data_IF_709536877198
#
_entry.id   IF_709536877198
#
_cell.length_a   1.000
_cell.length_b   1.000
_cell.length_c   1.000
_cell.angle_alpha   90.00
_cell.angle_beta   90.00
_cell.angle_gamma   90.00
#
_symmetry.space_group_name_H-M   'P 1'
#
loop_
_entity.id
_entity.type
_entity.pdbx_description
1 polymer ?
#
# COMPACT_ATOMS: atom_id res chain seq x y z
N UNK A 1 -9.59 6.69 -23.67
CA UNK A 1 -10.19 5.35 -22.80
C UNK A 1 -9.18 5.62 -22.05
N UNK A 2 -9.65 5.39 -20.85
CA UNK A 2 -8.50 5.08 -19.71
C UNK A 2 -8.39 4.14 -19.73
N UNK A 3 -6.30 4.19 -19.04
CA UNK A 3 -6.10 3.49 -19.70
C UNK A 3 -5.70 2.30 -18.08
N UNK A 4 -4.99 1.53 -18.46
CA UNK A 4 -5.04 -0.10 -17.95
C UNK A 4 -4.02 -0.24 -17.19
N UNK A 5 -4.38 -0.41 -16.06
CA UNK A 5 -2.78 -0.41 -15.13
C UNK A 5 -2.95 -2.02 -14.66
N UNK A 6 -1.64 -3.02 -14.71
CA UNK A 6 -2.14 -4.42 -14.05
C UNK A 6 -0.72 -3.94 -12.86
N UNK A 7 -1.68 -4.09 -11.56
CA UNK A 7 -0.39 -4.74 -10.76
C UNK A 7 0.18 -5.97 -10.01
N UNK A 8 1.10 -6.51 -10.41
CA UNK A 8 1.71 -7.73 -9.81
C UNK A 8 2.67 -7.30 -8.66
N UNK A 9 1.87 -7.76 -7.53
CA UNK A 9 2.52 -7.69 -6.22
C UNK A 9 3.16 -8.92 -5.84
N UNK A 10 4.57 -9.37 -5.38
CA UNK A 10 5.18 -10.41 -4.81
C UNK A 10 4.17 -11.69 -4.41
N UNK A 11 4.57 -12.94 -5.39
CA UNK A 11 4.21 -13.98 -4.92
C UNK A 11 5.16 -15.12 -3.87
N UNK A 12 5.98 -14.21 -3.17
CA UNK A 12 6.89 -15.40 -2.15
C UNK A 12 6.88 -14.80 -0.62
N UNK A 13 5.83 -15.83 -0.01
CA UNK A 13 5.60 -15.94 1.21
C UNK A 13 6.14 -16.40 2.19
N UNK A 14 7.88 -17.14 1.62
CA UNK A 14 8.84 -18.03 2.15
C UNK A 14 9.97 -16.65 2.22
N UNK A 15 9.88 -15.40 1.69
CA UNK A 15 10.74 -14.13 1.55
C UNK A 15 10.40 -13.58 3.62
N UNK A 16 11.12 -14.01 4.15
CA UNK A 16 10.32 -13.01 5.54
C UNK A 16 11.00 -11.93 6.03
N UNK A 17 10.38 -11.26 6.29
CA UNK A 17 10.79 -9.80 6.91
C UNK A 17 11.64 -9.88 8.17
N UNK A 18 12.72 -9.17 8.10
CA UNK A 18 13.60 -8.95 9.75
C UNK A 18 12.74 -8.58 10.59
N UNK A 19 11.46 -8.04 10.56
CA UNK A 19 10.70 -7.89 11.81
C UNK A 19 9.11 -8.06 11.43
N UNK A 20 8.34 -8.12 12.36
CA UNK A 20 6.85 -7.47 12.29
C UNK A 20 6.42 -9.11 11.91
N UNK A 21 6.78 -10.15 11.93
CA UNK A 21 6.47 -11.26 11.53
C UNK A 21 5.60 -11.54 10.33
N UNK A 22 6.10 -10.70 9.41
CA UNK A 22 5.32 -10.79 7.84
C UNK A 22 6.32 -11.46 7.12
N UNK A 23 5.81 -10.97 5.43
CA UNK A 23 6.40 -12.17 4.73
C UNK A 23 6.26 -10.26 3.25
N UNK A 24 7.33 -10.94 1.98
CA UNK A 24 7.39 -10.70 1.38
C UNK A 24 5.88 -10.00 0.36
N UNK A 25 5.13 -11.24 0.24
CA UNK A 25 3.67 -11.22 -0.14
C UNK A 25 2.71 -10.26 -0.07
N UNK A 26 2.55 -10.64 1.67
CA UNK A 26 1.77 -9.89 2.24
C UNK A 26 1.89 -8.02 2.26
N UNK A 27 3.40 -8.05 2.44
CA UNK A 27 3.45 -6.56 2.70
C UNK A 27 3.26 -5.84 0.90
N UNK A 28 3.80 -6.59 0.15
CA UNK A 28 3.50 -5.99 -1.48
C UNK A 28 2.27 -6.17 -2.06
N UNK A 29 1.25 -7.00 -1.27
CA UNK A 29 0.16 -7.05 -1.49
C UNK A 29 -1.15 -5.55 -1.04
N UNK A 30 -0.73 -5.46 0.14
CA UNK A 30 -1.00 -4.42 1.10
C UNK A 30 -0.54 -3.02 0.39
N UNK A 31 0.65 -2.48 0.06
CA UNK A 31 0.95 -2.06 -1.02
C UNK A 31 0.13 -1.76 -2.32
N UNK A 32 0.20 -2.91 -3.11
CA UNK A 32 -0.34 -3.02 -4.38
C UNK A 32 -2.67 -2.70 -4.06
N UNK A 33 -2.95 -3.24 -3.20
CA UNK A 33 -4.14 -2.13 -2.61
C UNK A 33 -4.48 -1.07 -2.51
N UNK A 34 -3.63 -0.30 -1.86
CA UNK A 34 -3.24 1.37 -1.78
C UNK A 34 -3.09 1.95 -3.28
N UNK A 35 -2.25 1.44 -3.92
CA UNK A 35 -1.70 2.00 -5.27
C UNK A 35 -2.56 1.99 -5.85
N UNK A 36 -3.98 0.47 -6.14
CA UNK A 36 -5.12 -0.16 -6.56
C UNK A 36 -6.19 1.41 -6.67
N UNK A 37 -6.30 1.22 -5.33
CA UNK A 37 -7.58 2.26 -4.76
C UNK A 37 -7.16 3.74 -5.22
N UNK A 38 -5.78 4.20 -5.04
CA UNK A 38 -5.26 5.31 -5.75
C UNK A 38 -5.37 5.45 -7.29
N UNK A 39 -5.11 4.38 -7.98
CA UNK A 39 -4.83 4.71 -9.41
C UNK A 39 -6.95 4.64 -10.06
N UNK A 40 -7.27 4.30 -9.14
CA UNK A 40 -8.92 4.07 -9.59
C UNK A 40 -9.29 5.60 -9.28
N UNK A 41 -8.80 6.02 -8.58
CA UNK A 41 -9.52 7.43 -7.84
C UNK A 41 -9.22 8.36 -8.97
N UNK A 42 -7.68 8.00 -9.74
CA UNK A 42 -7.44 8.82 -10.36
C UNK A 42 -7.78 8.89 -12.01
N UNK A 43 -8.86 7.66 -12.22
CA UNK A 43 -9.03 7.44 -13.37
C UNK A 43 -8.99 6.13 -13.99
N UNK A 44 -8.14 5.51 -13.93
CA UNK A 44 -7.43 4.39 -14.78
C UNK A 44 -8.35 2.78 -14.45
N UNK A 45 -8.54 2.48 -15.33
CA UNK A 45 -8.81 0.86 -15.06
C UNK A 45 -7.51 0.29 -14.34
N UNK A 46 -8.01 -1.19 -13.17
CA UNK A 46 -6.89 -1.52 -12.83
C UNK A 46 -7.05 -2.65 -12.16
N UNK A 47 -6.04 -3.77 -12.59
CA UNK A 47 -6.51 -5.13 -11.81
C UNK A 47 -4.98 -5.38 -11.10
N UNK A 48 -5.15 -6.39 -10.01
CA UNK A 48 -4.44 -6.98 -9.42
C UNK A 48 -4.20 -8.13 -9.23
N UNK A 49 -2.99 -8.67 -9.86
CA UNK A 49 -2.79 -10.12 -9.95
C UNK A 49 -2.52 -10.58 -8.39
N UNK A 50 -3.47 -11.06 -7.42
CA UNK A 50 -3.31 -11.77 -6.44
C UNK A 50 -3.08 -13.36 -6.21
N UNK A 51 -3.72 -14.37 -7.33
CA UNK A 51 -3.64 -15.38 -7.19
C UNK A 51 -2.73 -16.08 -8.48
N UNK A 52 -2.57 -17.01 -8.24
CA UNK A 52 -1.38 -18.07 -9.36
C UNK A 52 -0.08 -17.57 -9.39
N UNK A 53 0.85 -17.68 -10.13
CA UNK A 53 2.01 -17.53 -10.53
C UNK A 53 2.43 -16.50 -10.71
N UNK A 54 3.91 -16.12 -11.08
CA UNK A 54 4.44 -14.99 -11.78
C UNK A 54 3.86 -15.18 -13.80
N UNK A 55 4.22 -16.48 -14.04
CA UNK A 55 3.62 -16.82 -15.38
C UNK A 55 2.04 -16.35 -15.68
N UNK A 56 1.31 -17.45 -14.72
CA UNK A 56 0.00 -17.05 -14.73
C UNK A 56 -0.76 -15.64 -14.69
N UNK A 57 -0.11 -14.42 -14.30
CA UNK A 57 -0.44 -12.85 -14.34
C UNK A 57 0.39 -12.02 -15.11
N UNK A 58 1.64 -12.45 -15.65
CA UNK A 58 1.87 -11.88 -16.93
C UNK A 58 1.04 -12.33 -17.98
N UNK A 59 0.30 -13.29 -18.39
CA UNK A 59 -0.81 -14.30 -19.05
C UNK A 59 -2.26 -13.21 -19.39
N UNK A 60 -2.66 -13.20 -17.67
CA UNK A 60 -3.37 -12.33 -17.79
C UNK A 60 -3.36 -10.82 -17.49
N UNK A 61 -2.20 -10.48 -17.40
CA UNK A 61 -2.12 -8.96 -17.79
C UNK A 61 -2.09 -9.17 -19.15
N UNK A 62 -1.22 -9.88 -20.02
CA UNK A 62 -1.43 -9.27 -21.25
C UNK A 62 -2.81 -9.69 -22.01
N UNK A 63 -3.39 -10.95 -21.79
CA UNK A 63 -4.71 -11.02 -22.22
C UNK A 63 -5.89 -10.02 -21.73
N UNK A 64 -5.70 -9.22 -21.05
CA UNK A 64 -6.33 -8.18 -20.34
C UNK A 64 -6.36 -6.80 -21.33
N UNK A 65 -5.03 -6.97 -21.83
CA UNK A 65 -4.23 -5.94 -22.78
C UNK A 65 -3.95 -4.51 -21.93
N UNK A 66 -3.46 -4.69 -20.89
CA UNK A 66 -2.84 -3.79 -19.80
C UNK A 66 -1.64 -2.94 -20.79
N UNK A 67 -2.05 -1.38 -20.45
CA UNK A 67 -1.11 -0.33 -20.78
C UNK A 67 0.29 -0.25 -20.43
N UNK A 68 0.16 -0.88 -18.77
CA UNK A 68 1.07 -1.05 -17.55
C UNK A 68 0.77 -2.70 -17.21
N UNK A 69 2.45 -2.74 -17.22
CA UNK A 69 2.55 -4.24 -15.97
C UNK A 69 3.45 -3.43 -14.85
N UNK A 70 3.25 -3.68 -13.49
CA UNK A 70 4.16 -3.18 -12.44
C UNK A 70 4.10 -4.30 -11.36
N UNK A 71 5.33 -4.79 -11.65
CA UNK A 71 5.86 -5.93 -10.42
C UNK A 71 6.45 -4.81 -9.01
N UNK A 72 5.41 -5.35 -8.26
CA UNK A 72 6.08 -4.90 -7.03
C UNK A 72 6.57 -5.70 -5.97
N UNK A 73 7.92 -5.32 -5.57
CA UNK A 73 8.77 -6.25 -4.62
C UNK A 73 9.27 -5.99 -3.38
N UNK A 74 10.13 -6.53 -3.03
CA UNK A 74 11.13 -5.89 -1.48
C UNK A 74 12.19 -7.02 -1.68
N UNK A 75 13.23 -6.38 -2.00
CA UNK A 75 14.56 -7.12 -2.23
C UNK A 75 14.90 -7.90 -0.69
N UNK A 76 16.37 -8.69 -1.04
CA UNK A 76 17.50 -8.92 0.12
C UNK A 76 18.57 -8.97 -0.20
N UNK A 77 19.65 -8.71 0.38
CA UNK A 77 20.92 -9.05 0.61
C UNK A 77 21.10 -9.71 1.37
N UNK A 78 21.94 -8.44 2.42
CA UNK A 78 22.81 -8.98 3.76
C UNK A 78 22.78 -8.30 5.27
N UNK A 79 21.52 -7.99 4.88
CA UNK A 79 20.60 -7.47 6.09
C UNK A 79 21.66 -5.99 6.79
N UNK A 80 21.91 -5.66 5.50
CA UNK A 80 22.65 -4.02 6.16
C UNK A 80 22.38 -3.13 4.41
N UNK A 81 22.00 -4.05 3.19
CA UNK A 81 21.90 -3.27 2.03
C UNK A 81 20.32 -2.11 2.39
N UNK A 82 20.03 -0.90 1.97
CA UNK A 82 19.37 -0.52 2.01
C UNK A 82 18.72 0.40 0.68
N UNK A 83 17.76 0.77 0.21
CA UNK A 83 17.29 1.52 -1.16
C UNK A 83 16.46 1.11 -1.88
N UNK A 84 15.42 1.61 -1.82
CA UNK A 84 14.57 1.41 -3.23
C UNK A 84 15.22 1.57 -4.91
N UNK A 85 14.62 0.49 -5.34
CA UNK A 85 15.28 0.24 -6.76
C UNK A 85 14.42 -0.05 -7.78
N UNK A 86 14.52 0.66 -9.39
CA UNK A 86 13.71 0.32 -9.99
C UNK A 86 14.27 -0.46 -11.42
N UNK A 87 13.55 -1.65 -12.14
CA UNK A 87 13.88 -1.93 -13.00
C UNK A 87 13.13 -2.04 -14.49
N UNK A 88 14.21 -1.69 -15.52
CA UNK A 88 13.78 -1.71 -17.11
C UNK A 88 14.70 -3.27 -17.95
N UNK A 89 14.33 -3.08 -18.81
CA UNK A 89 14.92 -4.32 -20.06
C UNK A 89 15.35 -3.26 -20.82
N UNK A 90 15.00 -2.09 -21.45
CA UNK A 90 15.43 -1.69 -22.21
C UNK A 90 15.71 -0.04 -21.97
N UNK A 91 17.20 0.60 -21.80
CA UNK A 91 17.45 1.78 -21.98
C UNK A 91 16.73 2.44 -22.75
N UNK A 92 15.74 4.10 -22.40
CA UNK A 92 15.21 4.72 -23.03
C UNK A 92 14.06 4.13 -23.73
N UNK A 93 13.93 2.68 -23.42
CA UNK A 93 12.15 2.22 -24.02
C UNK A 93 11.23 2.92 -22.96
N UNK A 94 10.35 2.41 -23.43
CA UNK A 94 8.54 3.23 -22.56
C UNK A 94 8.61 2.31 -21.32
N UNK A 95 9.15 1.46 -20.73
CA UNK A 95 8.94 0.63 -19.94
C UNK A 95 10.00 1.49 -18.84
N UNK A 96 11.02 2.08 -19.35
CA UNK A 96 12.37 3.08 -18.38
C UNK A 96 11.87 4.60 -18.06
N UNK A 97 10.79 4.85 -19.02
CA UNK A 97 10.42 6.01 -18.87
C UNK A 97 9.57 5.63 -17.88
N UNK A 98 8.48 4.79 -17.91
CA UNK A 98 7.36 4.37 -16.62
C UNK A 98 7.97 3.99 -15.15
N UNK A 99 9.04 3.82 -15.13
CA UNK A 99 9.48 3.50 -13.55
C UNK A 99 10.47 4.27 -13.25
N UNK A 100 11.10 5.05 -14.33
CA UNK A 100 11.45 6.31 -14.02
C UNK A 100 10.51 7.65 -13.43
N UNK A 101 9.60 7.48 -14.05
CA UNK A 101 8.24 8.11 -13.11
C UNK A 101 8.20 8.22 -11.72
N UNK A 102 7.74 6.31 -11.58
CA UNK A 102 7.47 5.84 -10.39
C UNK A 102 8.35 6.00 -9.47
N UNK A 103 9.79 5.83 -10.10
CA UNK A 103 10.90 6.57 -9.10
C UNK A 103 11.08 7.39 -8.54
N UNK A 104 11.00 8.13 -9.46
CA UNK A 104 11.01 9.86 -8.76
C UNK A 104 10.03 10.63 -7.93
N UNK A 105 8.89 9.10 -7.80
CA UNK A 105 8.14 9.64 -6.83
C UNK A 105 8.14 8.85 -5.55
N UNK A 106 8.64 7.31 -5.86
CA UNK A 106 8.79 6.73 -4.39
C UNK A 106 10.27 6.51 -3.72
N UNK A 107 11.23 6.91 -4.19
CA UNK A 107 12.67 7.10 -4.02
C UNK A 107 12.94 8.17 -2.53
N UNK A 108 12.30 9.62 -2.99
CA UNK A 108 12.01 9.95 -1.56
C UNK A 108 12.06 9.67 -0.57
N UNK A 109 11.00 8.49 -0.44
CA UNK A 109 10.21 7.91 0.74
C UNK A 109 11.19 7.12 1.52
N UNK A 110 12.57 6.73 0.76
CA UNK A 110 13.55 5.17 1.20
C UNK A 110 14.43 5.97 2.66
N UNK A 111 14.14 5.06 3.51
CA UNK A 111 15.34 5.45 4.90
C UNK A 111 16.64 5.77 4.15
N UNK A 112 17.04 4.56 3.18
CA UNK A 112 18.20 4.56 2.84
C UNK A 112 18.01 5.21 1.25
N UNK A 113 19.14 5.13 1.20
CA UNK A 113 20.13 5.74 -0.57
C UNK A 113 19.50 4.79 -1.50
N UNK A 114 18.33 5.28 -2.23
CA UNK A 114 17.90 4.50 -3.78
C UNK A 114 18.90 4.32 -4.65
N UNK A 115 19.32 3.43 -5.20
CA UNK A 115 20.50 2.78 -5.93
C UNK A 115 19.66 3.14 -7.54
N UNK A 116 18.52 3.66 -7.44
CA UNK A 116 17.67 4.13 -8.93
C UNK A 116 17.41 3.54 -9.86
N UNK A 117 17.79 3.16 -10.94
CA UNK A 117 17.18 2.61 -12.05
C UNK A 117 18.18 1.99 -12.67
N UNK A 118 18.27 0.37 -12.65
CA UNK A 118 18.89 -0.31 -13.64
C UNK A 118 18.21 -1.01 -14.60
N UNK A 119 18.97 -1.90 -15.48
CA UNK A 119 18.49 -2.31 -16.61
C UNK A 119 18.89 -3.94 -16.12
N UNK A 120 17.30 -4.67 -16.35
CA UNK A 120 17.77 -6.26 -15.73
C UNK A 120 17.30 -7.09 -16.64
N UNK A 121 17.12 -8.24 -16.73
CA UNK A 121 17.17 -9.35 -17.83
C UNK A 121 15.72 -10.08 -16.98
N UNK A 122 15.13 -9.56 -16.41
CA UNK A 122 13.80 -10.43 -15.67
C UNK A 122 12.58 -11.11 -16.67
N UNK A 123 11.94 -11.90 -16.04
CA UNK A 123 11.00 -12.47 -17.25
C UNK A 123 9.99 -11.98 -17.28
N UNK A 124 9.15 -11.50 -15.93
CA UNK A 124 8.20 -10.66 -16.04
C UNK A 124 8.70 -8.96 -16.46
N UNK A 125 10.02 -8.53 -16.66
CA UNK A 125 10.20 -7.57 -17.88
C UNK A 125 9.64 -8.08 -18.93
N UNK A 126 10.36 -9.14 -19.37
CA UNK A 126 10.16 -9.11 -21.10
C UNK A 126 9.44 -9.76 -21.38
N UNK A 127 8.68 -10.46 -20.73
CA UNK A 127 7.31 -11.14 -21.11
C UNK A 127 5.39 -10.60 -20.99
N UNK A 128 6.01 -9.43 -20.61
CA UNK A 128 4.18 -8.17 -20.54
C UNK A 128 4.39 -7.60 -21.64
N UNK A 129 3.54 -7.68 -22.37
CA UNK A 129 2.80 -6.66 -23.57
C UNK A 129 2.84 -5.85 -23.65
N UNK A 130 2.36 -4.98 -22.17
CA UNK A 130 2.51 -3.73 -21.40
C UNK A 130 3.71 -2.79 -20.95
N UNK A 131 4.08 -2.07 -20.88
CA UNK A 131 5.04 -1.34 -20.24
C UNK A 131 5.40 -1.78 -19.30
N UNK A 132 6.57 -2.77 -18.55
CA UNK A 132 6.54 -3.40 -17.72
C UNK A 132 7.43 -2.05 -16.76
N UNK A 133 7.31 -1.77 -15.58
CA UNK A 133 8.21 -1.09 -14.69
C UNK A 133 8.41 -1.64 -12.79
N UNK A 134 9.28 -2.80 -13.10
CA UNK A 134 9.62 -3.57 -12.13
C UNK A 134 9.79 -2.84 -10.30
N UNK A 135 9.88 -2.76 -9.79
CA UNK A 135 9.90 -2.19 -8.28
C UNK A 135 10.54 -2.97 -7.31
N UNK A 136 11.69 -2.53 -6.99
CA UNK A 136 12.07 -3.24 -5.17
C UNK A 136 12.33 -2.09 -4.37
N UNK A 137 11.11 -2.03 -3.50
CA UNK A 137 10.58 -1.45 -2.09
C UNK A 137 11.38 -1.12 -0.91
N UNK A 138 12.99 -1.29 -1.30
CA UNK A 138 13.69 -1.46 -0.10
C UNK A 138 13.98 -3.14 -0.09
N UNK A 139 14.87 -3.40 1.48
CA UNK A 139 15.66 -4.63 1.85
C UNK A 139 14.99 -5.07 3.01
N UNK A 140 13.73 -6.22 2.62
CA UNK A 140 12.65 -6.90 4.18
C UNK A 140 14.34 -7.12 5.17
N UNK A 141 15.00 -7.97 4.44
CA UNK A 141 16.28 -8.76 5.36
C UNK A 141 16.87 -7.30 6.11
N UNK A 142 16.87 -6.02 5.86
CA UNK A 142 16.94 -5.13 6.60
C UNK A 142 16.10 -4.89 7.56
N UNK A 143 16.17 -4.46 8.70
CA UNK A 143 15.34 -4.28 9.96
C UNK A 143 14.94 -3.16 9.82
N UNK A 144 15.63 -1.87 9.30
CA UNK A 144 14.98 -0.40 9.13
C UNK A 144 13.92 -0.37 8.43
N UNK A 145 14.50 -0.28 7.00
CA UNK A 145 13.93 -0.57 5.76
C UNK A 145 12.21 -1.47 5.83
N UNK A 146 12.75 -2.82 6.64
CA UNK A 146 11.45 -3.52 6.91
C UNK A 146 10.33 -3.30 7.60
N UNK A 147 11.01 -2.54 8.25
CA UNK A 147 9.81 -1.73 9.93
C UNK A 147 9.32 -0.76 8.70
N UNK A 148 10.09 0.34 8.09
CA UNK A 148 9.60 1.38 7.12
C UNK A 148 8.33 1.11 6.34
N UNK A 149 8.80 -0.30 5.43
CA UNK A 149 7.67 -0.91 4.24
C UNK A 149 6.00 -1.12 5.27
N UNK A 150 6.25 -1.46 6.56
CA UNK A 150 5.34 -2.28 6.97
C UNK A 150 4.74 -0.63 7.69
N UNK A 151 5.22 0.52 7.95
CA UNK A 151 4.34 1.71 8.90
C UNK A 151 3.81 2.37 7.08
N UNK A 152 4.63 2.41 6.31
CA UNK A 152 4.22 3.27 5.39
C UNK A 152 4.15 2.70 4.09
N UNK A 153 2.85 1.74 4.39
CA UNK A 153 2.08 1.36 3.39
C UNK A 153 1.13 2.42 2.29
N UNK A 154 0.53 3.09 2.96
CA UNK A 154 0.30 3.73 2.48
C UNK A 154 0.69 4.84 1.55
N UNK A 155 1.75 5.38 2.37
CA UNK A 155 2.43 6.67 1.22
C UNK A 155 3.42 5.76 0.32
N UNK A 156 3.93 4.54 0.31
CA UNK A 156 4.50 4.14 -0.87
C UNK A 156 3.04 3.60 -1.89
N UNK A 157 1.83 3.00 -1.68
CA UNK A 157 0.93 3.06 -2.64
C UNK A 157 0.68 4.34 -3.50
N UNK A 158 0.27 5.11 -2.35
CA UNK A 158 0.25 6.62 -3.08
C UNK A 158 1.17 7.32 -4.18
N UNK A 159 2.27 6.78 -3.72
CA UNK A 159 3.71 7.45 -4.42
C UNK A 159 3.72 6.52 -5.95
N UNK A 160 3.51 5.46 -5.64
CA UNK A 160 3.47 4.28 -6.95
C UNK A 160 2.32 5.01 -8.17
N UNK A 161 1.11 5.59 -7.46
CA UNK A 161 0.13 6.25 -8.58
C UNK A 161 0.55 7.49 -9.44
N UNK A 162 1.51 8.49 -7.90
CA UNK A 162 1.62 9.30 -8.38
C UNK A 162 2.72 9.28 -9.81
N UNK A 163 3.53 8.52 -9.67
CA UNK A 163 4.29 8.26 -10.72
C UNK A 163 3.88 7.69 -12.00
N UNK A 164 2.74 6.65 -11.84
CA UNK A 164 1.97 6.49 -13.08
C UNK A 164 1.23 8.03 -13.62
N UNK A 165 0.36 8.58 -12.79
CA UNK A 165 -0.15 9.58 -13.15
C UNK A 165 0.65 10.79 -13.88
N UNK A 166 1.93 11.40 -13.18
CA UNK A 166 3.14 12.00 -13.96
C UNK A 166 3.33 11.35 -15.42
N UNK A 167 3.65 10.17 -15.61
CA UNK A 167 4.26 9.27 -16.71
C UNK A 167 2.71 9.55 -17.94
N UNK A 168 1.54 9.02 -17.39
CA UNK A 168 0.04 9.49 -18.43
C UNK A 168 -0.43 10.93 -18.33
N UNK A 169 0.43 11.64 -17.55
CA UNK A 169 -0.24 13.09 -17.69
C UNK A 169 -1.38 13.20 -16.94
N UNK A 170 -1.88 12.35 -16.22
CA UNK A 170 -3.17 12.25 -15.40
C UNK A 170 -3.29 13.18 -14.40
N UNK A 171 -3.63 13.87 -13.73
CA UNK A 171 -4.01 14.89 -12.87
C UNK A 171 -3.95 13.51 -11.58
N UNK A 172 -3.02 13.47 -9.91
CA UNK A 172 -3.05 12.89 -9.23
C UNK A 172 -4.11 13.77 -8.30
N UNK A 173 -5.25 12.57 -7.92
CA UNK A 173 -5.99 13.10 -6.97
C UNK A 173 -5.95 12.52 -5.77
N UNK A 174 -5.80 12.93 -5.05
CA UNK A 174 -5.45 12.77 -3.60
C UNK A 174 -6.45 12.11 -2.50
N UNK A 175 -6.41 10.99 -1.99
CA UNK A 175 -6.96 11.00 -1.25
C UNK A 175 -7.73 11.54 -0.39
N UNK A 176 -9.56 11.59 0.12
CA UNK A 176 -10.12 12.26 0.58
C UNK A 176 -9.67 12.31 1.64
N UNK A 177 -8.49 13.49 2.21
CA UNK A 177 -8.13 13.63 3.91
C UNK A 177 -9.52 13.90 4.51
N UNK A 178 -9.38 12.47 5.23
CA UNK A 178 -10.96 12.22 6.50
C UNK A 178 -10.31 13.16 7.51
N UNK A 179 -10.31 14.70 6.90
CA UNK A 179 -10.19 15.79 8.07
C UNK A 179 -10.86 15.22 9.37
N UNK A 180 -10.43 14.71 10.18
CA UNK A 180 -10.75 15.03 11.33
C UNK A 180 -11.79 15.96 10.92
N UNK A 181 -13.21 15.57 11.55
CA UNK A 181 -14.12 17.15 11.50
C UNK A 181 -13.38 18.37 12.14
N UNK A 182 -13.42 19.18 10.85
CA UNK A 182 -12.81 20.12 11.24
C UNK A 182 -13.77 21.07 12.16
N UNK A 183 -13.89 20.93 13.71
CA UNK A 183 -14.05 21.34 14.89
C UNK A 183 -14.76 22.75 14.22
N UNK A 184 -15.61 23.46 13.60
CA UNK A 184 -16.59 24.31 13.47
C UNK A 184 -16.34 24.84 14.51
N UNK A 185 -15.11 25.99 14.43
CA UNK A 185 -15.19 27.30 15.40
C UNK A 185 -16.61 27.74 15.92
N UNK A 186 -17.02 26.24 16.96
CA UNK A 186 -18.43 27.03 17.62
C UNK A 186 -17.92 28.19 18.31
N UNK A 187 -18.58 29.47 18.62
CA UNK A 187 -18.77 30.24 19.67
C UNK A 187 -18.31 29.58 21.00
N UNK A 188 -16.87 29.99 21.53
CA UNK A 188 -16.60 29.34 22.57
C UNK A 188 -17.91 28.92 23.91
N UNK A 189 -17.98 27.68 23.69
CA UNK A 189 -18.96 26.96 25.23
C UNK A 189 -17.73 26.35 25.84
N UNK A 190 -17.97 26.71 27.14
CA UNK A 190 -17.02 25.85 27.78
C UNK A 190 -17.01 24.05 27.66
N UNK A 191 -15.99 23.90 27.07
CA UNK A 191 -15.93 21.70 26.92
C UNK A 191 -15.75 21.88 28.08
N UNK A 192 -16.55 20.91 28.82
CA UNK A 192 -16.41 19.96 30.07
C UNK A 192 -15.81 18.93 29.62
N UNK A 193 -14.98 18.81 29.82
CA UNK A 193 -13.75 17.69 29.46
C UNK A 193 -14.74 16.13 30.01
N UNK A 194 -14.96 15.73 29.34
CA UNK A 194 -16.38 14.09 29.52
C UNK A 194 -14.69 12.65 30.25
N UNK A 195 -15.34 12.29 31.01
CA UNK A 195 -14.12 11.11 31.66
C UNK A 195 -14.74 10.05 31.48
N UNK A 196 -14.41 8.74 30.45
CA UNK A 196 -15.55 7.90 30.56
C UNK A 196 -14.87 6.64 31.15
N UNK A 197 -15.21 6.20 32.31
CA UNK A 197 -15.01 4.49 32.77
C UNK A 197 -15.43 3.84 31.93
N UNK A 198 -14.76 2.56 31.64
CA UNK A 198 -15.42 1.44 30.92
C UNK A 198 -15.27 0.37 32.48
N UNK A 199 -16.15 -0.67 32.92
CA UNK A 199 -16.56 -1.36 33.51
C UNK A 199 -16.21 -2.71 33.37
N UNK A 200 -16.56 -3.26 31.66
CA UNK A 200 -16.11 -4.63 31.68
C UNK A 200 -15.83 -4.33 29.95
N UNK A 201 -15.04 -5.85 28.87
CA UNK A 201 -15.51 -6.20 27.33
C UNK A 201 -16.17 -7.38 27.73
N UNK A 202 -17.41 -7.87 27.33
CA UNK A 202 -17.78 -9.08 26.84
C UNK A 202 -18.31 -9.50 25.35
N UNK A 203 -17.18 -10.44 25.29
CA UNK A 203 -17.45 -11.52 23.95
C UNK A 203 -19.10 -11.82 23.41
N UNK A 204 -20.06 -12.09 24.86
CA UNK A 204 -21.45 -11.71 24.42
C UNK A 204 -22.35 -10.57 24.57
N UNK A 205 -22.90 -10.17 24.05
CA UNK A 205 -24.42 -8.87 23.71
C UNK A 205 -25.00 -8.95 24.90
N UNK A 206 -25.57 -10.09 25.27
CA UNK A 206 -26.17 -10.46 26.54
C UNK A 206 -25.42 -10.57 27.96
N UNK A 207 -24.39 -10.59 27.85
CA UNK A 207 -23.49 -10.29 29.11
C UNK A 207 -23.06 -8.80 29.28
N UNK A 208 -22.96 -8.19 28.35
CA UNK A 208 -22.97 -6.54 28.43
C UNK A 208 -24.09 -6.22 28.44
N UNK A 209 -25.01 -6.77 28.26
CA UNK A 209 -26.84 -6.39 28.83
C UNK A 209 -27.08 -6.53 29.71
N UNK A 210 -26.71 -7.67 30.66
CA UNK A 210 -26.45 -8.01 32.06
C UNK A 210 -25.95 -7.04 32.71
N UNK A 211 -24.66 -6.92 32.74
CA UNK A 211 -23.82 -5.75 33.81
C UNK A 211 -24.93 -4.29 33.50
N UNK A 212 -25.15 -3.79 32.26
CA UNK A 212 -25.47 -2.56 32.09
C UNK A 212 -26.61 -2.66 32.86
N UNK A 213 -28.15 -3.75 33.16
CA UNK A 213 -28.55 -3.60 34.03
C UNK A 213 -28.96 -3.93 35.54
N UNK A 214 -27.28 -4.27 35.96
CA UNK A 214 -26.80 -4.30 37.25
C UNK A 214 -26.32 -2.72 37.69
N UNK A 215 -25.64 -2.52 36.77
CA UNK A 215 -25.04 -0.71 36.83
C UNK A 215 -26.36 0.27 36.94
N UNK A 216 -27.30 -0.06 36.29
CA UNK A 216 -28.66 0.72 36.62
C UNK A 216 -29.48 0.64 37.59
N UNK A 217 -29.52 -0.99 38.12
CA UNK A 217 -30.36 -1.18 39.29
C UNK A 217 -29.09 -0.69 40.50
N UNK A 218 -28.44 -0.45 40.27
CA UNK A 218 -27.38 0.24 41.36
C UNK A 218 -27.35 1.65 41.54
N UNK A 219 -27.98 2.28 40.56
CA UNK A 219 -27.99 3.69 40.36
C UNK A 219 -26.95 4.40 39.37
N UNK A 220 -26.80 3.60 38.80
CA UNK A 220 -25.46 4.29 37.58
C UNK A 220 -25.92 4.14 36.16
N UNK A 221 -25.73 5.31 35.37
CA UNK A 221 -25.89 5.64 33.99
C UNK A 221 -25.28 4.66 33.70
N UNK A 222 -25.59 3.91 32.19
CA UNK A 222 -25.04 2.90 31.91
C UNK A 222 -25.31 2.51 30.16
N UNK A 223 -24.53 2.95 29.50
CA UNK A 223 -24.37 2.34 27.99
C UNK A 223 -23.60 0.98 27.80
N UNK A 224 -23.97 0.62 26.49
CA UNK A 224 -23.20 -0.23 25.87
C UNK A 224 -22.56 0.59 24.74
N UNK A 225 -21.41 -0.17 24.29
CA UNK A 225 -20.70 0.44 22.78
C UNK A 225 -20.03 -0.42 22.14
N UNK A 226 -20.40 -0.80 21.23
CA UNK A 226 -20.16 -1.69 20.30
C UNK A 226 -18.05 -1.10 20.01
N UNK A 227 -17.28 -1.98 19.93
CA UNK A 227 -15.66 -1.61 19.03
C UNK A 227 -15.58 -2.78 18.32
#
# INVERSE_FOLDING_TARGET
>A
MAKKIYLSPSSQPANTYAVGKTNEQEQCRKIAAVARDALIRCGFEVKAGLDGTMYTRIRESNNWGADAHIPIHTNAHNGKTAGFRGFYYEKNGIGHKLVKAIMDAVAPLTPGTSDGLSKQDLYELNNSSGYCAYLELGFHDNKEEAQYIIDHTQELGEAICKGVCDYYKVAYVAPATISKPMEEEKPAVETKTIYRVQVGAYGKKANAEAMAKKLKNAGFDACIVKS
#
